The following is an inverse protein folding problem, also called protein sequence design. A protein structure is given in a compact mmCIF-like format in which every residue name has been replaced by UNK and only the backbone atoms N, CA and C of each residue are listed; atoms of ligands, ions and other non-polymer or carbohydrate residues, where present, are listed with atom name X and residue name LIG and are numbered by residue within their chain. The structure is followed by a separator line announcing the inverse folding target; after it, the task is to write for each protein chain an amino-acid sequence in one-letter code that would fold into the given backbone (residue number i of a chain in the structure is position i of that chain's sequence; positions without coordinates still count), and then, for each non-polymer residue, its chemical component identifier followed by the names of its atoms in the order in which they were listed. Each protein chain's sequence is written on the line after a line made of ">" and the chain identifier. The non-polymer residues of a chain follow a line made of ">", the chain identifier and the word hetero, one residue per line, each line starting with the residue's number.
data_IF_779985802055
#
_entry.id   IF_779985802055
#
_cell.length_a   1.000
_cell.length_b   1.000
_cell.length_c   1.000
_cell.angle_alpha   90.00
_cell.angle_beta   90.00
_cell.angle_gamma   90.00
#
_symmetry.space_group_name_H-M   'P 1'
#
loop_
_entity.id
_entity.type
_entity.pdbx_description
1 polymer ?
#
# COMPACT_ATOMS: atom_id res chain seq x y z
N UNK A 1 0.26 30.41 10.56
CA UNK A 1 1.81 29.57 9.85
C UNK A 1 0.62 28.27 10.06
N UNK A 2 1.30 27.60 8.54
CA UNK A 2 0.43 26.46 8.02
C UNK A 2 1.32 25.30 8.72
N UNK A 3 0.79 23.83 8.74
CA UNK A 3 1.10 22.94 9.73
C UNK A 3 1.08 21.60 9.04
N UNK A 4 2.08 20.31 8.76
CA UNK A 4 2.49 19.74 8.23
C UNK A 4 1.21 18.29 9.13
N UNK A 5 0.16 18.19 8.74
CA UNK A 5 -0.59 17.33 9.85
C UNK A 5 -0.60 15.91 9.24
N UNK A 6 -0.30 14.89 9.07
CA UNK A 6 -0.74 13.53 9.24
C UNK A 6 -2.03 13.00 9.89
N UNK A 7 -3.45 13.00 9.09
CA UNK A 7 -4.43 12.64 9.39
C UNK A 7 -4.81 10.88 9.13
N UNK A 8 -5.12 10.19 10.11
CA UNK A 8 -5.40 8.95 9.63
C UNK A 8 -6.88 8.55 10.10
N UNK A 9 -7.65 7.38 9.63
CA UNK A 9 -8.43 6.58 9.86
C UNK A 9 -8.46 5.13 10.10
N UNK A 10 -8.68 4.23 10.73
CA UNK A 10 -8.11 3.09 10.68
C UNK A 10 -8.60 1.98 11.44
N UNK A 11 -9.45 1.39 10.49
CA UNK A 11 -10.62 0.96 11.24
C UNK A 11 -9.74 -0.86 11.96
N UNK A 12 -10.09 -1.33 13.32
CA UNK A 12 -9.32 -2.26 13.88
C UNK A 12 -10.20 -2.94 14.70
N UNK A 13 -9.56 -4.08 14.81
CA UNK A 13 -10.18 -5.56 15.54
C UNK A 13 -10.92 -5.23 16.61
N UNK A 14 -12.16 -5.39 17.58
CA UNK A 14 -12.61 -5.48 19.11
C UNK A 14 -11.83 -5.36 20.10
N UNK A 15 -10.88 -6.10 19.92
CA UNK A 15 -9.81 -6.34 21.06
C UNK A 15 -8.71 -5.69 20.77
N UNK A 16 -8.41 -4.51 20.07
CA UNK A 16 -7.47 -3.62 19.94
C UNK A 16 -7.02 -3.25 21.24
N UNK A 17 -7.51 -2.67 22.01
CA UNK A 17 -7.10 -1.97 23.27
C UNK A 17 -5.95 -2.85 24.33
N UNK A 18 -6.75 -4.37 24.10
CA UNK A 18 -6.54 -5.12 24.79
C UNK A 18 -5.02 -6.18 24.15
N UNK A 19 -5.10 -6.15 23.13
CA UNK A 19 -3.96 -6.99 21.90
C UNK A 19 -2.25 -6.79 22.78
N UNK A 20 -1.78 -8.23 22.92
CA UNK A 20 -0.83 -7.95 22.74
C UNK A 20 0.03 -6.97 21.75
N UNK A 21 -0.28 -7.34 19.94
CA UNK A 21 0.26 -6.65 19.22
C UNK A 21 0.35 -5.26 19.38
N UNK A 22 -0.83 -4.32 20.13
CA UNK A 22 -1.43 -2.87 20.00
C UNK A 22 -0.14 -2.16 21.45
N UNK A 23 0.11 -2.98 22.20
CA UNK A 23 1.17 -3.28 23.03
C UNK A 23 2.60 -3.06 22.13
N UNK A 24 2.93 -3.41 21.84
CA UNK A 24 4.30 -3.71 20.67
C UNK A 24 3.99 -2.48 19.81
N UNK A 25 2.63 -2.30 19.48
CA UNK A 25 2.76 -1.09 18.43
C UNK A 25 3.10 0.35 19.28
N UNK A 26 2.47 0.61 20.37
CA UNK A 26 2.53 1.97 21.47
C UNK A 26 3.63 1.75 21.67
N UNK A 27 5.13 1.03 21.82
CA UNK A 27 6.22 1.01 22.28
C UNK A 27 6.94 1.38 20.96
N UNK A 28 6.86 0.90 19.95
CA UNK A 28 7.95 1.14 18.65
C UNK A 28 7.05 2.57 18.53
N UNK A 29 5.99 3.28 18.49
CA UNK A 29 5.56 4.18 18.13
C UNK A 29 6.22 5.09 18.96
N UNK A 30 6.61 5.28 20.23
CA UNK A 30 7.62 5.48 21.04
C UNK A 30 9.12 5.70 20.66
N UNK A 31 9.57 4.71 20.07
CA UNK A 31 10.52 4.99 19.56
C UNK A 31 11.01 5.60 17.82
N UNK A 32 10.06 5.87 17.07
CA UNK A 32 9.77 6.17 15.93
C UNK A 32 9.73 7.64 16.17
N UNK A 33 9.13 7.77 17.00
CA UNK A 33 8.53 8.88 17.31
C UNK A 33 9.50 10.10 18.05
N UNK A 34 10.69 9.54 18.56
CA UNK A 34 12.25 10.15 19.17
C UNK A 34 12.91 10.62 18.38
N UNK A 35 12.60 11.75 16.98
CA UNK A 35 12.71 11.96 16.39
C UNK A 35 12.27 13.49 16.43
N UNK A 36 13.44 14.13 16.38
CA UNK A 36 13.11 15.77 16.65
C UNK A 36 12.40 16.65 15.59
N UNK A 37 11.83 15.71 14.52
CA UNK A 37 11.09 16.31 13.41
C UNK A 37 9.65 16.10 13.70
N UNK A 38 8.65 15.46 14.62
CA UNK A 38 7.60 15.06 15.36
C UNK A 38 7.52 16.17 16.14
N UNK A 39 6.20 17.17 15.72
CA UNK A 39 6.31 18.07 16.88
C UNK A 39 4.88 17.65 17.90
N UNK A 40 4.11 16.71 17.45
CA UNK A 40 3.18 16.23 18.17
C UNK A 40 2.76 15.12 17.61
N UNK A 41 1.93 13.88 18.44
CA UNK A 41 0.98 12.81 18.40
C UNK A 41 -0.20 12.83 18.95
N UNK A 42 -1.17 12.51 18.26
CA UNK A 42 -2.59 12.68 18.94
C UNK A 42 -3.06 10.85 18.61
N UNK A 43 -3.69 10.27 19.70
CA UNK A 43 -4.58 8.94 19.25
C UNK A 43 -6.00 9.03 19.70
N UNK A 44 -7.22 8.50 19.14
CA UNK A 44 -7.86 8.40 19.91
C UNK A 44 -9.00 7.09 19.43
N UNK A 45 -9.37 6.67 20.16
CA UNK A 45 -10.25 5.06 19.73
C UNK A 45 -11.60 5.30 20.40
N UNK A 46 -12.07 4.21 18.91
CA UNK A 46 -13.72 5.01 18.64
C UNK A 46 -14.38 3.48 18.69
N UNK A 47 -15.38 3.40 19.74
CA UNK A 47 -16.39 1.93 19.11
C UNK A 47 -17.06 2.18 17.93
N UNK A 48 -17.80 0.62 17.30
CA UNK A 48 -19.10 0.86 16.59
C UNK A 48 -20.01 1.51 17.33
N UNK A 49 -20.35 2.21 16.55
CA UNK A 49 -21.72 3.14 16.58
C UNK A 49 -21.60 4.34 17.01
N UNK A 50 -20.09 5.18 17.01
CA UNK A 50 -20.14 6.29 17.38
C UNK A 50 -21.10 7.04 16.63
N UNK A 51 -20.16 8.08 16.91
CA UNK A 51 -21.27 9.69 16.57
C UNK A 51 -21.49 9.60 15.00
N UNK A 52 -20.17 9.19 14.51
CA UNK A 52 -20.37 9.17 12.83
C UNK A 52 -21.12 8.04 12.37
N UNK A 53 -21.88 7.09 12.93
CA UNK A 53 -22.71 6.26 12.86
C UNK A 53 -21.27 4.69 11.94
N UNK A 54 -20.26 4.98 12.26
CA UNK A 54 -19.13 3.85 12.00
C UNK A 54 -19.53 2.64 12.40
N UNK A 55 -19.87 1.80 11.41
CA UNK A 55 -20.30 -0.02 12.14
C UNK A 55 -18.98 -0.39 12.64
N UNK A 56 -17.72 0.12 12.08
CA UNK A 56 -16.27 -0.79 12.67
C UNK A 56 -16.14 -0.30 14.16
N UNK A 57 -15.08 -0.63 14.61
CA UNK A 57 -14.00 0.47 15.97
C UNK A 57 -13.11 0.47 15.11
N UNK A 58 -12.63 1.88 15.40
CA UNK A 58 -11.64 2.77 14.89
C UNK A 58 -10.70 3.63 15.23
N UNK A 59 -9.56 3.54 15.10
CA UNK A 59 -8.10 4.37 15.31
C UNK A 59 -8.21 5.77 14.10
N UNK A 60 -8.45 6.91 14.89
CA UNK A 60 -7.95 8.16 14.99
C UNK A 60 -6.53 8.35 15.00
N UNK A 61 -5.98 8.69 14.38
CA UNK A 61 -4.48 9.13 14.51
C UNK A 61 -4.57 11.13 13.76
N UNK A 62 -3.63 11.35 14.62
CA UNK A 62 -3.16 12.56 13.81
C UNK A 62 -1.26 12.95 14.39
N UNK A 63 -0.44 13.17 13.41
CA UNK A 63 0.94 14.04 13.81
C UNK A 63 1.13 15.09 13.09
N UNK A 64 1.71 15.71 13.94
CA UNK A 64 2.52 17.10 13.35
C UNK A 64 3.74 17.29 13.04
N UNK A 65 4.00 17.34 12.06
CA UNK A 65 5.37 16.87 11.17
C UNK A 65 5.97 18.01 11.04
N UNK A 66 7.35 17.90 10.74
CA UNK A 66 7.83 19.64 10.41
C UNK A 66 7.89 18.98 8.45
N UNK A 67 8.20 18.27 8.00
CA UNK A 67 7.50 17.75 6.52
C UNK A 67 6.99 17.02 5.97
N UNK A 68 6.70 16.58 5.22
CA UNK A 68 6.00 14.86 4.75
C UNK A 68 7.31 14.30 4.43
N UNK A 69 8.76 14.76 4.24
CA UNK A 69 9.71 13.85 4.06
C UNK A 69 10.35 13.48 4.96
N UNK A 70 10.19 14.21 6.04
CA UNK A 70 10.50 13.70 7.69
C UNK A 70 9.53 12.54 8.09
N UNK A 71 8.23 12.58 7.57
CA UNK A 71 7.01 11.81 8.36
C UNK A 71 7.48 10.18 7.51
N UNK A 72 7.75 10.36 6.08
CA UNK A 72 8.02 9.43 5.10
C UNK A 72 9.17 8.70 6.10
N UNK A 73 10.44 9.44 6.07
CA UNK A 73 11.67 8.87 6.96
C UNK A 73 11.59 7.62 7.54
N UNK A 74 10.52 8.56 8.89
CA UNK A 74 10.21 8.01 10.09
C UNK A 74 9.29 6.43 9.54
N UNK A 75 8.74 6.48 8.54
CA UNK A 75 7.77 5.39 8.42
C UNK A 75 8.39 4.20 7.75
N UNK A 76 9.59 5.05 6.81
CA UNK A 76 10.66 3.86 6.03
C UNK A 76 11.57 3.02 7.34
N UNK A 77 11.73 4.02 8.09
CA UNK A 77 13.10 3.19 9.93
C UNK A 77 12.00 1.77 10.24
N UNK A 78 13.32 1.39 10.10
CA UNK A 78 13.53 -0.16 11.05
C UNK A 78 12.11 -0.52 11.96
N UNK A 79 11.97 0.48 12.44
CA UNK A 79 10.71 0.41 13.72
C UNK A 79 9.51 0.75 13.06
N UNK A 80 9.56 1.62 11.79
CA UNK A 80 8.38 2.22 11.21
C UNK A 80 7.77 1.21 10.28
N UNK A 81 8.44 -0.03 9.65
CA UNK A 81 8.23 -0.91 8.78
C UNK A 81 7.62 -2.13 9.85
N UNK A 82 8.23 -2.16 11.28
CA UNK A 82 8.12 -3.03 11.98
C UNK A 82 6.69 -2.83 12.33
N UNK A 83 6.51 -1.79 13.09
CA UNK A 83 5.10 -0.63 13.67
C UNK A 83 3.88 -0.72 12.43
N UNK A 84 4.27 -0.74 11.30
CA UNK A 84 3.69 -1.19 9.92
C UNK A 84 2.95 -2.45 9.61
N UNK A 85 3.93 -3.83 10.07
CA UNK A 85 3.60 -5.13 9.90
C UNK A 85 2.79 -5.36 11.37
N UNK A 86 2.49 -4.72 12.13
CA UNK A 86 2.09 -4.83 13.52
C UNK A 86 0.78 -4.39 13.28
N UNK A 87 0.29 -3.13 12.47
CA UNK A 87 -0.70 -2.39 12.28
C UNK A 87 -1.48 -3.52 11.45
N UNK A 88 -0.87 -3.97 10.39
CA UNK A 88 -1.68 -5.38 9.57
C UNK A 88 -2.63 -6.50 9.91
N UNK A 89 -1.75 -6.36 11.92
CA UNK A 89 -2.23 -7.87 12.64
C UNK A 89 -3.68 -7.28 13.14
N UNK A 90 -4.00 -6.41 13.23
CA UNK A 90 -4.77 -5.36 14.43
C UNK A 90 -6.03 -4.59 13.34
N UNK A 91 -5.86 -4.26 12.22
CA UNK A 91 -6.47 -3.68 10.67
C UNK A 91 -7.77 -4.61 10.71
N UNK A 92 -8.84 -4.26 10.67
CA UNK A 92 -10.09 -4.81 10.45
C UNK A 92 -11.26 -4.19 9.45
N UNK A 93 -10.72 -5.05 7.72
CA UNK A 93 -11.16 -4.13 6.48
C UNK A 93 -12.80 -5.15 6.56
N UNK A 94 -13.09 -5.71 7.58
CA UNK A 94 -14.31 -6.49 7.51
C UNK A 94 -15.40 -5.65 7.33
N UNK A 95 -16.88 -5.57 7.25
CA UNK A 95 -17.60 -4.83 7.75
C UNK A 95 -19.04 -5.64 7.18
N UNK A 96 -20.47 -5.74 7.96
CA UNK A 96 -21.54 -6.14 7.11
C UNK A 96 -21.91 -5.39 6.12
N UNK A 97 -21.27 -4.10 6.42
CA UNK A 97 -21.75 -3.05 5.19
C UNK A 97 -20.52 -3.36 3.61
N UNK A 98 -20.23 -3.99 3.53
CA UNK A 98 -19.19 -4.12 3.00
C UNK A 98 -17.36 -3.63 3.41
N UNK A 99 -16.45 -3.92 2.64
CA UNK A 99 -15.04 -3.76 2.69
C UNK A 99 -14.94 -2.02 3.15
N UNK A 100 -14.40 -1.92 4.44
CA UNK A 100 -13.72 -0.38 4.80
C UNK A 100 -12.73 -0.76 5.01
N UNK A 101 -11.81 0.29 4.42
CA UNK A 101 -10.61 0.44 4.03
C UNK A 101 -9.98 1.75 4.55
N UNK A 102 -8.74 1.27 5.85
CA UNK A 102 -8.34 2.50 6.27
C UNK A 102 -7.93 3.51 5.28
N UNK A 103 -7.60 4.83 5.56
CA UNK A 103 -6.99 5.96 5.25
C UNK A 103 -6.36 6.65 6.00
N UNK A 104 -4.70 7.02 5.32
CA UNK A 104 -4.04 8.39 5.49
C UNK A 104 -3.60 9.19 5.05
N UNK A 105 -3.39 10.17 5.27
CA UNK A 105 -3.30 11.71 4.61
C UNK A 105 -2.52 12.88 4.97
N UNK A 106 -1.77 13.53 4.19
CA UNK A 106 -0.89 14.52 4.58
C UNK A 106 -1.41 15.65 4.24
N UNK A 107 -1.81 16.82 5.38
CA UNK A 107 -2.52 17.76 4.96
C UNK A 107 -1.59 18.93 5.30
N UNK A 108 -1.61 19.83 4.78
CA UNK A 108 -1.12 21.28 4.79
C UNK A 108 -1.95 22.04 5.51
N UNK A 109 -2.65 22.01 6.94
CA UNK A 109 -3.36 22.96 7.49
C UNK A 109 -3.00 24.39 8.20
N UNK A 110 -3.95 25.22 8.07
CA UNK A 110 -4.10 26.59 8.10
C UNK A 110 -4.77 27.09 9.45
N UNK A 111 -4.74 28.34 9.55
CA UNK A 111 -6.60 29.12 10.16
C UNK A 111 -5.86 29.02 11.44
N UNK A 112 -5.25 28.67 11.94
CA UNK A 112 -5.21 27.98 13.46
C UNK A 112 -3.81 26.79 14.45
N UNK A 113 -3.88 26.43 15.61
CA UNK A 113 -3.15 25.82 16.10
C UNK A 113 -3.62 24.29 16.27
N UNK A 114 -3.37 23.11 15.46
CA UNK A 114 -3.77 21.94 15.49
C UNK A 114 -3.70 20.93 16.95
N UNK A 115 -2.58 21.64 17.69
CA UNK A 115 -2.92 21.17 19.21
C UNK A 115 -3.60 21.67 19.99
N UNK A 116 -4.80 22.71 19.84
CA UNK A 116 -5.29 23.28 20.60
C UNK A 116 -6.52 22.58 19.92
N UNK A 117 -6.98 22.27 18.55
CA UNK A 117 -7.79 20.97 18.45
C UNK A 117 -7.94 20.23 18.71
N UNK A 118 -6.75 19.39 18.92
CA UNK A 118 -6.41 18.09 19.19
C UNK A 118 -6.64 17.98 20.80
N UNK A 119 -6.98 18.51 21.00
CA UNK A 119 -6.95 19.03 23.20
C UNK A 119 -8.26 19.47 23.25
N UNK A 120 -9.30 19.03 22.45
CA UNK A 120 -10.46 19.25 22.70
C UNK A 120 -11.18 18.28 23.13
N UNK A 121 -12.75 18.16 23.40
CA UNK A 121 -13.16 16.67 24.47
C UNK A 121 -13.77 16.26 23.01
N UNK A 122 -13.76 16.67 22.21
CA UNK A 122 -14.61 15.95 20.87
C UNK A 122 -13.74 16.81 19.58
N UNK A 123 -13.15 16.09 18.53
CA UNK A 123 -13.08 16.45 17.45
C UNK A 123 -13.49 15.86 16.42
N UNK A 124 -13.86 16.66 14.98
CA UNK A 124 -14.26 16.68 14.08
C UNK A 124 -13.94 16.89 12.68
N UNK A 125 -13.24 15.91 12.30
CA UNK A 125 -12.99 16.19 10.89
C UNK A 125 -13.89 15.63 9.38
N UNK A 126 -13.80 16.85 8.87
CA UNK A 126 -14.39 16.61 7.65
C UNK A 126 -13.70 16.98 6.03
N UNK A 127 -13.98 15.74 5.66
CA UNK A 127 -13.31 15.93 4.47
C UNK A 127 -13.97 15.94 3.16
N UNK A 128 -13.65 16.97 2.50
CA UNK A 128 -14.57 17.51 1.28
C UNK A 128 -13.63 16.70 -0.03
N UNK A 129 -13.77 15.72 -0.45
CA UNK A 129 -13.07 15.12 -1.77
C UNK A 129 -13.79 15.53 -2.76
N UNK A 130 -12.72 16.41 -4.16
CA UNK A 130 -12.86 17.51 -5.31
C UNK A 130 -12.72 16.33 -6.42
N UNK A 131 -12.85 16.32 -7.67
CA UNK A 131 -12.26 16.33 -8.47
C UNK A 131 -10.57 16.54 -8.86
N UNK A 132 -9.67 15.98 -9.62
CA UNK A 132 -8.77 16.91 -9.52
C UNK A 132 -8.03 17.55 -10.18
N UNK A 133 -9.06 17.81 -11.25
CA UNK A 133 -9.50 19.10 -12.22
C UNK A 133 -9.67 20.31 -11.49
N UNK A 134 -10.71 19.96 -10.59
CA UNK A 134 -11.06 21.14 -9.09
C UNK A 134 -10.54 22.10 -9.60
N UNK A 135 -11.10 23.44 -9.44
CA UNK A 135 -10.27 24.71 -8.86
C UNK A 135 -10.16 25.20 -7.67
N UNK A 136 -9.44 24.70 -7.47
CA UNK A 136 -9.27 24.74 -5.70
C UNK A 136 -9.05 25.70 -5.14
N UNK A 137 -8.95 26.96 -5.85
CA UNK A 137 -8.55 28.33 -5.22
C UNK A 137 -10.00 28.83 -4.93
N UNK A 138 -10.35 29.06 -6.12
CA UNK A 138 -12.27 29.64 -6.51
C UNK A 138 -12.89 28.40 -5.33
N UNK A 139 -12.77 26.87 -4.95
CA UNK A 139 -13.51 26.57 -4.65
C UNK A 139 -13.10 26.99 -2.42
N UNK A 140 -12.06 27.34 -2.15
CA UNK A 140 -11.16 27.47 -0.62
C UNK A 140 -11.81 29.09 -0.44
N UNK A 141 -11.37 29.92 -1.71
CA UNK A 141 -12.04 31.23 -1.55
C UNK A 141 -14.26 30.89 -0.57
N UNK A 142 -14.94 30.30 -1.71
CA UNK A 142 -16.49 30.12 -1.80
C UNK A 142 -16.53 29.84 -0.31
N UNK A 143 -15.72 28.68 0.15
CA UNK A 143 -15.75 28.16 1.43
C UNK A 143 -15.61 29.36 2.55
N UNK A 144 -14.70 30.04 2.66
CA UNK A 144 -13.75 30.87 3.82
C UNK A 144 -15.07 31.84 3.01
N UNK A 145 -15.91 32.25 2.16
CA UNK A 145 -17.14 33.42 2.05
C UNK A 145 -18.25 32.76 3.03
N UNK A 146 -18.46 31.81 3.01
CA UNK A 146 -19.33 30.77 3.62
C UNK A 146 -19.23 30.93 5.40
N UNK A 147 -17.77 30.67 5.66
CA UNK A 147 -17.66 30.64 6.86
C UNK A 147 -17.34 31.99 7.48
N UNK A 148 -17.35 32.75 6.71
CA UNK A 148 -16.81 34.61 7.19
C UNK A 148 -18.97 35.43 7.35
N UNK A 149 -19.26 34.60 6.60
CA UNK A 149 -20.89 35.20 6.28
C UNK A 149 -21.91 34.24 7.61
N UNK A 150 -21.43 32.85 7.93
CA UNK A 150 -21.60 32.43 9.31
C UNK A 150 -21.38 32.70 10.71
N UNK A 151 -19.71 33.07 10.52
CA UNK A 151 -19.63 34.10 11.39
C UNK A 151 -20.51 35.52 11.68
N UNK A 152 -20.28 36.07 10.63
CA UNK A 152 -20.94 37.70 10.79
C UNK A 152 -22.49 37.91 11.15
N UNK A 153 -23.24 36.71 11.04
CA UNK A 153 -25.00 36.48 11.39
C UNK A 153 -24.69 36.14 12.78
N UNK A 154 -23.90 36.01 13.63
CA UNK A 154 -24.19 35.57 15.23
C UNK A 154 -23.79 33.95 15.39
N UNK A 155 -23.58 33.28 14.33
CA UNK A 155 -23.60 32.02 14.39
C UNK A 155 -22.39 30.92 14.71
N UNK A 156 -22.11 31.95 15.95
CA UNK A 156 -20.85 31.17 16.75
C UNK A 156 -21.33 29.71 17.13
N UNK A 157 -21.36 28.79 16.61
CA UNK A 157 -21.62 27.38 17.15
C UNK A 157 -21.18 27.28 18.23
N UNK A 158 -22.61 27.39 19.31
CA UNK A 158 -22.04 26.81 20.77
C UNK A 158 -21.31 25.25 21.26
N UNK A 159 -19.70 25.69 21.84
CA UNK A 159 -19.27 24.27 22.49
C UNK A 159 -17.99 24.49 21.18
N UNK A 160 -18.15 25.52 19.67
CA UNK A 160 -16.48 25.54 19.32
C UNK A 160 -15.66 26.30 19.86
N UNK A 161 -14.15 25.48 20.02
CA UNK A 161 -13.30 25.51 20.72
C UNK A 161 -12.50 26.12 19.68
N UNK A 162 -11.86 25.37 18.62
CA UNK A 162 -10.70 25.58 17.81
C UNK A 162 -11.05 24.85 16.60
N UNK A 163 -9.94 25.71 15.06
CA UNK A 163 -10.41 25.06 14.09
C UNK A 163 -9.16 24.95 13.52
N UNK A 164 -9.21 24.33 12.72
CA UNK A 164 -7.93 24.40 11.44
C UNK A 164 -8.35 23.60 9.99
N UNK A 165 -8.00 24.24 8.83
CA UNK A 165 -8.36 23.52 7.90
C UNK A 165 -7.17 23.51 6.58
N UNK A 166 -7.45 22.90 5.39
CA UNK A 166 -6.46 23.05 4.35
C UNK A 166 -6.50 22.19 3.44
N UNK A 167 -5.30 21.54 2.46
CA UNK A 167 -5.48 20.82 1.21
C UNK A 167 -4.76 19.87 1.76
N UNK A 168 -5.19 18.66 0.86
CA UNK A 168 -4.30 16.91 0.99
C UNK A 168 -2.89 17.67 0.57
N UNK A 169 -1.74 16.99 0.71
CA UNK A 169 -0.68 16.75 -0.01
C UNK A 169 -0.26 16.42 -0.98
N UNK A 170 -0.53 16.11 -2.42
CA UNK A 170 -0.80 15.48 -3.33
C UNK A 170 -2.24 14.84 -3.17
N UNK A 171 -2.48 14.20 -4.24
CA UNK A 171 -4.12 13.42 -4.70
C UNK A 171 -4.01 12.24 -3.43
N UNK A 172 -5.58 12.13 -2.89
CA UNK A 172 -5.55 10.86 -2.23
C UNK A 172 -6.58 9.94 -3.29
N UNK A 173 -6.54 8.55 -2.94
CA UNK A 173 -7.17 7.90 -3.57
C UNK A 173 -8.55 7.78 -2.72
N UNK A 174 -9.54 8.06 -3.12
CA UNK A 174 -11.42 8.52 -2.30
C UNK A 174 -12.35 7.35 -3.13
N UNK A 175 -12.69 6.23 -2.78
CA UNK A 175 -13.20 5.13 -3.48
C UNK A 175 -12.88 4.71 -4.82
N UNK A 176 -11.77 4.26 -4.54
CA UNK A 176 -11.01 4.07 -6.01
C UNK A 176 -10.15 5.38 -6.67
N UNK A 177 -10.97 6.49 -6.58
CA UNK A 177 -10.58 7.34 -7.60
C UNK A 177 -9.56 8.68 -6.95
N UNK A 178 -8.69 9.06 -7.49
CA UNK A 178 -7.66 10.10 -7.57
C UNK A 178 -8.35 11.35 -7.33
N UNK A 179 -8.47 11.91 -5.97
CA UNK A 179 -8.96 13.22 -5.48
C UNK A 179 -7.85 14.27 -4.76
N UNK A 180 -8.39 15.41 -4.93
CA UNK A 180 -7.92 16.38 -3.92
C UNK A 180 -9.03 16.62 -2.85
N UNK A 181 -8.46 16.46 -1.79
CA UNK A 181 -9.02 16.63 -0.09
C UNK A 181 -8.75 17.75 0.65
N UNK A 182 -9.77 18.65 0.55
CA UNK A 182 -9.48 20.09 1.38
C UNK A 182 -10.65 19.17 2.95
N UNK A 183 -9.58 19.19 3.78
CA UNK A 183 -9.79 18.75 5.16
C UNK A 183 -9.75 20.21 6.15
N UNK A 184 -11.58 19.97 6.87
CA UNK A 184 -11.44 20.81 7.95
C UNK A 184 -11.99 19.87 9.38
N UNK A 185 -10.96 20.66 10.26
CA UNK A 185 -10.83 20.12 11.61
C UNK A 185 -11.19 20.52 12.94
N UNK A 186 -12.01 20.20 13.63
CA UNK A 186 -12.75 21.33 14.54
C UNK A 186 -12.48 20.67 15.38
N UNK A 187 -12.47 21.49 17.07
CA UNK A 187 -12.68 21.23 18.27
C UNK A 187 -13.64 21.67 19.21
N UNK A 188 -14.50 20.59 19.54
CA UNK A 188 -15.53 20.94 20.21
C UNK A 188 -15.62 20.32 21.91
N UNK A 189 -16.93 21.25 22.64
CA UNK A 189 -17.08 20.98 23.97
C UNK A 189 -17.39 19.79 24.08
N UNK A 190 -17.99 19.48 23.58
CA UNK A 190 -19.53 18.01 23.59
C UNK A 190 -19.90 17.63 22.61
N UNK A 191 -19.65 16.17 22.38
CA UNK A 191 -20.87 15.37 21.31
C UNK A 191 -22.46 16.30 20.67
N UNK A 192 -22.96 16.83 21.44
CA UNK A 192 -24.37 17.41 21.62
C UNK A 192 -23.87 19.25 20.53
N UNK A 193 -22.78 19.68 21.00
CA UNK A 193 -22.60 21.12 20.02
C UNK A 193 -22.08 20.41 18.86
N UNK A 194 -20.98 19.12 18.17
CA UNK A 194 -20.95 18.62 16.97
C UNK A 194 -22.51 18.28 16.58
N UNK A 195 -23.03 17.11 16.99
CA UNK A 195 -24.44 17.09 16.24
C UNK A 195 -25.31 18.52 16.24
N UNK A 196 -25.79 19.62 17.09
CA UNK A 196 -26.34 20.56 16.92
C UNK A 196 -25.37 21.66 15.58
N UNK A 197 -23.99 21.70 15.47
CA UNK A 197 -23.44 22.13 14.10
C UNK A 197 -23.34 21.09 12.78
N UNK A 198 -23.51 20.39 12.71
CA UNK A 198 -23.71 19.51 11.69
C UNK A 198 -25.49 19.35 11.42
N UNK A 199 -25.83 19.29 12.32
CA UNK A 199 -27.54 18.48 11.97
C UNK A 199 -28.28 19.65 11.55
N UNK A 200 -29.66 18.89 11.02
CA UNK A 200 -30.95 19.82 10.52
C UNK A 200 -30.38 19.71 8.76
N UNK A 201 -30.84 21.34 8.27
CA UNK A 201 -30.85 21.75 6.81
C UNK A 201 -29.75 21.81 6.48
N UNK A 202 -28.71 22.28 7.35
CA UNK A 202 -27.01 22.78 7.59
C UNK A 202 -26.52 22.00 6.03
N UNK A 203 -25.88 20.55 6.27
CA UNK A 203 -25.01 19.99 5.23
C UNK A 203 -25.75 20.06 4.25
N UNK A 204 -27.39 20.01 3.62
CA UNK A 204 -27.85 19.79 2.53
C UNK A 204 -27.76 21.46 1.87
N UNK A 205 -27.83 22.41 2.68
CA UNK A 205 -27.18 23.87 2.24
C UNK A 205 -25.83 23.97 2.22
N UNK A 206 -24.98 23.44 2.85
CA UNK A 206 -23.53 23.40 2.33
C UNK A 206 -23.57 22.60 0.91
N UNK A 207 -23.87 21.79 0.80
CA UNK A 207 -23.85 20.55 -0.20
C UNK A 207 -24.24 21.39 -1.93
N UNK A 208 -25.47 22.07 -1.81
CA UNK A 208 -26.13 22.65 -2.59
C UNK A 208 -25.16 23.97 -2.20
N UNK A 209 -24.79 24.46 -1.63
CA UNK A 209 -24.09 26.10 -2.46
C UNK A 209 -22.62 25.71 -3.09
N UNK A 210 -22.17 24.24 -2.82
CA UNK A 210 -20.62 24.07 -3.33
C UNK A 210 -21.13 22.87 -4.47
N UNK A 211 -22.54 22.68 -4.81
CA UNK A 211 -23.01 21.64 -6.28
C UNK A 211 -22.04 21.81 -7.44
N UNK A 212 -21.56 23.29 -7.50
CA UNK A 212 -20.96 23.44 -8.70
C UNK A 212 -19.22 22.89 -8.66
N UNK A 213 -19.14 22.69 -7.62
CA UNK A 213 -17.65 21.88 -7.27
C UNK A 213 -17.15 19.58 -7.24
N UNK A 214 -18.78 19.44 -7.71
CA UNK A 214 -19.03 18.09 -7.55
C UNK A 214 -18.67 17.22 -6.34
N UNK A 215 -18.56 17.85 -5.00
CA UNK A 215 -17.87 17.02 -3.93
C UNK A 215 -18.36 16.18 -3.33
N UNK A 216 -17.66 15.48 -2.84
CA UNK A 216 -18.21 13.95 -2.08
C UNK A 216 -17.60 14.40 -0.85
N UNK A 217 -18.45 14.34 0.84
CA UNK A 217 -18.33 14.72 1.65
C UNK A 217 -18.25 13.60 2.47
N UNK A 218 -17.29 13.80 3.80
CA UNK A 218 -17.06 12.72 4.57
C UNK A 218 -16.77 13.19 6.10
N UNK A 219 -17.51 12.51 6.90
CA UNK A 219 -17.43 12.95 8.48
C UNK A 219 -16.30 12.12 9.16
N UNK A 220 -15.72 12.33 10.10
CA UNK A 220 -15.59 11.73 10.73
C UNK A 220 -15.24 12.30 12.29
N UNK A 221 -15.73 11.11 13.36
CA UNK A 221 -16.14 12.20 14.96
C UNK A 221 -15.15 11.51 16.02
N UNK A 222 -14.32 12.23 16.35
CA UNK A 222 -13.40 11.39 17.55
C UNK A 222 -13.81 12.10 18.92
N UNK A 223 -13.72 11.28 19.60
CA UNK A 223 -13.86 11.73 21.02
C UNK A 223 -12.27 10.92 21.88
N UNK A 224 -11.98 12.23 22.52
CA UNK A 224 -10.96 12.34 23.86
C UNK A 224 -9.28 11.87 22.72
N UNK A 225 -9.10 12.60 21.86
CA UNK A 225 -8.00 11.99 21.58
C UNK A 225 -6.60 12.36 21.73
N UNK A 226 -6.28 11.76 22.60
CA UNK A 226 -5.35 11.85 23.63
C UNK A 226 -3.75 11.81 22.91
N UNK A 227 -2.92 13.30 23.58
CA UNK A 227 -1.82 13.38 23.14
C UNK A 227 -1.11 12.28 23.78
N UNK A 228 -0.15 11.58 22.73
CA UNK A 228 0.60 10.16 22.97
C UNK A 228 1.39 10.64 24.04
N UNK A 229 2.09 10.15 25.39
CA UNK A 229 3.20 11.12 26.05
C UNK A 229 4.42 10.51 26.08
N UNK A 230 5.66 11.13 26.05
CA UNK A 230 7.06 10.47 25.83
C UNK A 230 7.25 10.55 26.96
N UNK A 231 8.17 9.54 27.79
CA UNK A 231 8.70 9.34 28.71
C UNK A 231 10.43 9.99 27.62
N UNK A 232 10.59 11.14 28.68
CA UNK A 232 11.80 11.90 27.76
C UNK A 232 13.07 10.61 27.79
N UNK A 233 13.47 10.72 26.87
CA UNK A 233 14.77 9.97 25.90
C UNK A 233 16.02 10.60 27.07
N UNK A 234 15.69 10.69 28.33
CA UNK A 234 17.21 11.12 29.44
C UNK A 234 17.92 9.99 29.70
N UNK A 235 17.44 8.67 30.03
CA UNK A 235 17.90 7.49 30.85
C UNK A 235 18.70 6.68 29.58
N UNK A 236 18.31 6.20 28.10
CA UNK A 236 18.97 5.09 27.55
C UNK A 236 20.63 6.01 26.83
N UNK A 237 21.07 7.15 27.04
CA UNK A 237 21.88 7.54 26.17
C UNK A 237 23.28 7.11 27.23
N UNK A 238 23.04 6.91 28.49
CA UNK A 238 24.44 6.58 29.20
C UNK A 238 24.81 5.34 29.18
N UNK A 239 24.54 4.30 28.59
CA UNK A 239 25.19 2.93 28.47
C UNK A 239 26.16 3.04 26.73
N UNK A 240 26.02 3.77 26.07
CA UNK A 240 27.13 2.94 25.05
C UNK A 240 28.37 4.29 24.57
N UNK A 241 28.63 4.91 25.37
CA UNK A 241 29.49 6.48 25.53
C UNK A 241 30.90 5.66 25.86
N UNK A 242 31.12 4.00 26.25
CA UNK A 242 32.12 3.83 26.26
C UNK A 242 33.50 2.47 25.54
N UNK A 243 34.62 2.32 24.69
CA UNK A 243 35.04 1.63 23.48
C UNK A 243 34.68 2.12 22.48
N UNK A 244 35.51 2.39 21.31
CA UNK A 244 36.41 2.62 21.37
C UNK A 244 37.43 3.92 20.33
N UNK A 245 38.18 4.24 20.91
CA UNK A 245 39.28 5.06 19.92
C UNK A 245 40.37 4.32 19.99
N UNK A 246 41.11 3.81 18.44
CA UNK A 246 42.31 3.71 18.18
C UNK A 246 42.53 3.94 16.82
N UNK A 247 43.22 4.75 16.47
CA UNK A 247 43.78 4.76 15.01
C UNK A 247 45.16 3.94 14.87
N UNK A 248 45.20 3.80 13.61
CA UNK A 248 46.26 3.36 12.66
C UNK A 248 46.30 3.38 11.67
N UNK A 249 47.50 3.90 10.68
CA UNK A 249 48.01 4.76 9.87
C UNK A 249 48.60 3.65 8.59
N UNK A 250 48.85 4.03 7.64
CA UNK A 250 49.94 3.52 6.36
C UNK A 250 49.38 1.91 5.71
N UNK A 251 49.88 1.98 4.51
CA UNK A 251 50.99 2.15 3.78
C UNK A 251 50.32 2.67 2.41
N UNK A 252 51.10 3.39 1.10
CA UNK A 252 50.34 3.09 -0.29
C UNK A 252 51.79 2.24 -1.26
N UNK A 253 51.39 1.46 -1.74
CA UNK A 253 52.18 1.09 -2.69
C UNK A 253 51.47 0.57 -3.43
N UNK A 254 51.83 1.20 -5.04
CA UNK A 254 51.29 1.68 -6.53
C UNK A 254 52.06 -0.23 -7.07
N UNK A 255 51.38 -0.73 -8.13
CA UNK A 255 52.68 -1.31 -9.64
C UNK A 255 51.14 -1.68 -10.23
N UNK A 256 51.60 -1.16 -11.43
CA UNK A 256 51.00 -1.39 -13.17
C UNK A 256 50.81 -2.66 -12.86
N UNK A 257 50.15 -3.39 -14.01
CA UNK A 257 50.59 -4.24 -15.38
C UNK A 257 49.04 -4.36 -16.43
N UNK A 258 49.52 -4.12 -17.07
CA UNK A 258 48.21 -4.28 -18.66
C UNK A 258 47.86 -5.49 -19.33
N UNK A 259 47.30 -6.05 -19.99
CA UNK A 259 46.02 -7.22 -20.03
C UNK A 259 46.43 -8.37 -20.83
N UNK A 260 46.24 -9.47 -20.36
CA UNK A 260 46.06 -10.46 -21.56
C UNK A 260 44.72 -10.75 -21.48
N UNK A 261 44.02 -11.27 -23.01
CA UNK A 261 42.65 -12.01 -24.09
C UNK A 261 42.88 -13.18 -23.41
N UNK A 262 41.55 -14.03 -22.90
CA UNK A 262 41.36 -15.45 -23.10
C UNK A 262 40.18 -15.94 -24.25
N UNK A 263 40.33 -16.88 -24.77
CA UNK A 263 39.35 -16.88 -25.70
C UNK A 263 38.30 -17.20 -26.09
N UNK A 264 37.69 -16.61 -27.41
CA UNK A 264 36.36 -17.06 -28.25
C UNK A 264 36.41 -18.45 -28.03
N UNK A 265 35.21 -19.43 -27.51
CA UNK A 265 34.86 -20.91 -27.82
C UNK A 265 33.45 -21.01 -28.01
N UNK A 266 33.40 -21.66 -29.29
CA UNK A 266 32.42 -21.74 -30.32
C UNK A 266 31.12 -22.57 -29.67
N UNK A 267 30.16 -21.51 -29.57
CA UNK A 267 28.14 -21.69 -29.66
C UNK A 267 27.89 -22.49 -30.48
N UNK A 268 28.14 -23.83 -30.59
CA UNK A 268 27.66 -24.50 -31.45
C UNK A 268 26.97 -26.27 -30.84
N UNK A 269 25.94 -26.38 -29.90
CA UNK A 269 25.45 -27.24 -29.39
C UNK A 269 24.13 -26.79 -28.19
N UNK A 270 23.17 -25.80 -28.35
CA UNK A 270 22.25 -26.22 -27.89
C UNK A 270 20.61 -27.20 -27.97
N UNK A 271 20.82 -28.02 -27.24
CA UNK A 271 19.94 -29.28 -27.91
C UNK A 271 18.34 -28.99 -27.82
N UNK A 272 18.03 -29.53 -28.88
CA UNK A 272 16.13 -29.58 -28.90
C UNK A 272 15.71 -29.09 -27.89
N UNK A 273 16.07 -29.38 -26.61
CA UNK A 273 15.47 -29.41 -24.88
C UNK A 273 14.90 -27.85 -25.14
N UNK A 274 15.19 -27.04 -25.07
CA UNK A 274 15.53 -25.26 -24.20
C UNK A 274 14.00 -24.96 -25.77
N UNK A 275 13.81 -25.37 -26.67
CA UNK A 275 13.01 -24.86 -27.41
C UNK A 275 11.62 -24.67 -26.95
N UNK A 276 11.41 -22.77 -26.98
CA UNK A 276 10.50 -22.20 -26.15
C UNK A 276 10.02 -21.82 -24.99
N UNK A 277 11.14 -22.51 -24.06
CA UNK A 277 11.72 -21.69 -23.26
C UNK A 277 12.55 -20.43 -23.01
N UNK A 278 11.74 -19.69 -21.87
CA UNK A 278 12.66 -18.33 -21.70
C UNK A 278 12.50 -18.37 -20.04
N UNK A 279 13.55 -17.35 -19.66
CA UNK A 279 14.18 -17.66 -18.22
C UNK A 279 12.87 -16.27 -18.01
N UNK A 280 12.28 -15.73 -16.48
CA UNK A 280 11.32 -14.52 -16.13
C UNK A 280 12.45 -13.98 -15.15
N UNK A 281 13.28 -14.64 -15.16
CA UNK A 281 13.99 -14.06 -14.01
C UNK A 281 14.28 -15.10 -12.32
N UNK A 282 15.15 -14.79 -11.53
CA UNK A 282 15.56 -15.39 -10.08
C UNK A 282 14.12 -15.74 -9.53
N UNK A 283 13.73 -16.86 -8.78
CA UNK A 283 12.75 -17.26 -7.64
C UNK A 283 12.62 -16.12 -6.96
N UNK A 284 14.17 -15.88 -5.92
CA UNK A 284 13.96 -14.75 -5.28
C UNK A 284 13.11 -13.36 -5.70
N UNK A 285 12.94 -13.34 -6.95
CA UNK A 285 12.65 -11.91 -7.34
C UNK A 285 11.31 -11.67 -7.34
N UNK A 286 10.62 -12.85 -6.83
CA UNK A 286 9.11 -13.66 -7.01
C UNK A 286 8.41 -12.98 -5.97
N UNK A 287 7.54 -12.16 -4.91
CA UNK A 287 6.96 -12.30 -4.14
C UNK A 287 5.99 -13.53 -3.66
N UNK A 288 5.88 -14.14 -2.53
CA UNK A 288 4.97 -14.84 -2.32
C UNK A 288 3.50 -14.81 -2.00
N UNK A 289 3.13 -15.10 -2.72
CA UNK A 289 1.25 -14.62 -2.11
C UNK A 289 0.59 -15.00 -1.15
N UNK A 290 0.95 -15.97 -0.72
CA UNK A 290 0.77 -16.84 0.40
C UNK A 290 -0.74 -16.96 0.96
N UNK A 291 -1.56 -16.42 1.57
CA UNK A 291 -2.85 -16.47 1.97
C UNK A 291 -3.61 -14.90 1.90
N UNK A 292 -2.98 -13.90 1.02
CA UNK A 292 -3.34 -12.32 0.75
C UNK A 292 -4.29 -12.79 -0.37
N UNK A 293 -5.45 -12.11 0.53
CA UNK A 293 -7.09 -11.74 -0.75
C UNK A 293 -6.59 -10.31 -1.76
N UNK A 294 -5.37 -9.60 -1.84
CA UNK A 294 -5.20 -8.90 -2.46
C UNK A 294 -4.94 -9.32 -4.15
N UNK A 295 -5.24 -8.15 -5.09
CA UNK A 295 -4.84 -9.01 -6.81
C UNK A 295 -3.12 -9.04 -6.72
N UNK A 296 -2.98 -9.43 -8.21
CA UNK A 296 -1.88 -10.23 -8.59
C UNK A 296 -0.90 -8.82 -8.44
N UNK A 297 -1.27 -7.64 -9.36
CA UNK A 297 -0.79 -6.70 -9.05
C UNK A 297 -0.22 -5.66 -8.04
N UNK A 298 -0.43 -6.23 -6.97
CA UNK A 298 -0.62 -5.43 -5.62
C UNK A 298 1.16 -5.52 -4.95
N UNK A 299 1.75 -4.14 -5.00
CA UNK A 299 2.57 -4.02 -4.25
C UNK A 299 3.20 -4.97 -3.37
N UNK A 300 3.97 -5.83 -2.91
CA UNK A 300 4.63 -6.87 -2.29
C UNK A 300 6.18 -6.65 -1.82
N UNK A 301 6.12 -6.96 -0.47
CA UNK A 301 7.70 -6.68 -0.12
C UNK A 301 8.20 -8.47 -0.71
N UNK A 302 9.58 -7.63 -1.88
CA UNK A 302 10.30 -8.76 -2.34
C UNK A 302 11.61 -8.79 -1.87
N UNK A 303 12.11 -9.44 -0.93
CA UNK A 303 13.13 -9.00 -0.09
C UNK A 303 13.47 -8.06 0.28
N UNK A 304 14.14 -6.85 0.13
CA UNK A 304 13.94 -5.74 0.62
C UNK A 304 13.41 -4.60 -0.25
N UNK A 305 12.83 -4.76 -1.54
CA UNK A 305 12.33 -3.97 -2.68
C UNK A 305 10.68 -4.38 -2.25
N UNK A 306 9.75 -3.36 -2.51
CA UNK A 306 8.67 -3.35 -3.28
C UNK A 306 8.67 -3.93 -4.73
N UNK A 307 7.47 -5.06 -5.18
CA UNK A 307 7.60 -5.92 -6.19
C UNK A 307 6.23 -5.57 -6.91
N UNK A 308 5.42 -5.87 -7.64
CA UNK A 308 4.65 -6.30 -7.59
C UNK A 308 4.18 -7.65 -8.02
N UNK A 309 2.96 -8.56 -7.19
CA UNK A 309 2.74 -9.89 -7.13
C UNK A 309 2.93 -10.80 -8.20
N UNK A 310 2.96 -9.92 -9.33
CA UNK A 310 2.94 -11.10 -10.46
C UNK A 310 3.88 -9.53 -11.43
N UNK A 311 4.57 -10.93 -12.05
CA UNK A 311 5.02 -10.12 -13.60
C UNK A 311 4.81 -10.53 -14.86
N UNK A 312 5.08 -9.37 -15.59
CA UNK A 312 4.43 -9.97 -17.55
C UNK A 312 5.23 -10.18 -18.29
N UNK A 313 4.90 -10.36 -18.75
CA UNK A 313 6.53 -10.33 -19.79
C UNK A 313 5.62 -10.56 -21.24
N UNK A 314 6.57 -9.82 -22.59
CA UNK A 314 5.69 -9.91 -24.24
C UNK A 314 6.70 -11.86 -24.45
N UNK A 315 5.69 -11.95 -25.32
CA UNK A 315 5.76 -13.87 -25.60
C UNK A 315 5.33 -13.71 -26.85
N UNK A 316 5.63 -13.05 -27.79
CA UNK A 316 4.65 -13.42 -29.22
C UNK A 316 4.76 -14.96 -30.03
N UNK A 317 3.79 -15.49 -30.97
CA UNK A 317 3.89 -16.51 -31.36
C UNK A 317 4.59 -16.61 -32.44
N UNK A 318 5.72 -16.79 -32.15
CA UNK A 318 6.54 -16.67 -33.48
C UNK A 318 7.79 -18.19 -33.49
N UNK A 319 8.35 -18.57 -34.28
CA UNK A 319 8.68 -20.41 -34.17
C UNK A 319 10.36 -19.69 -34.84
N UNK A 320 10.98 -20.33 -33.82
CA UNK A 320 12.93 -21.01 -34.08
C UNK A 320 13.76 -20.18 -33.76
N UNK A 321 13.89 -19.18 -33.15
CA UNK A 321 14.74 -18.17 -32.68
C UNK A 321 14.67 -18.06 -30.92
N UNK A 322 15.40 -17.66 -30.24
CA UNK A 322 15.80 -17.56 -28.35
C UNK A 322 14.58 -16.90 -27.99
N UNK A 323 13.06 -16.76 -27.56
CA UNK A 323 12.45 -15.91 -26.97
C UNK A 323 12.69 -15.39 -26.04
N UNK A 324 13.77 -14.07 -26.52
CA UNK A 324 13.79 -13.06 -25.51
C UNK A 324 12.53 -12.19 -24.85
N UNK A 325 12.36 -12.51 -23.86
CA UNK A 325 10.98 -11.96 -23.34
C UNK A 325 11.59 -10.64 -23.05
N UNK A 326 10.19 -9.48 -22.77
CA UNK A 326 10.40 -8.25 -22.42
C UNK A 326 9.75 -8.18 -21.47
N UNK A 327 10.13 -7.88 -20.24
CA UNK A 327 9.36 -7.41 -19.02
C UNK A 327 8.24 -6.16 -19.25
N UNK A 328 6.70 -6.30 -18.78
CA UNK A 328 6.24 -5.27 -19.05
C UNK A 328 5.93 -4.12 -18.04
N UNK A 329 6.01 -2.97 -17.49
CA UNK A 329 5.80 -2.39 -16.46
C UNK A 329 4.71 -2.59 -15.99
N UNK A 330 4.11 -2.97 -14.86
CA UNK A 330 2.94 -3.10 -14.56
C UNK A 330 2.74 -1.87 -13.02
N UNK A 331 3.41 -1.55 -13.03
CA UNK A 331 3.54 -0.44 -12.04
C UNK A 331 2.43 0.60 -11.89
N UNK A 332 2.15 0.72 -11.34
CA UNK A 332 0.63 1.65 -10.92
C UNK A 332 0.71 2.94 -11.85
N UNK A 333 2.02 3.31 -11.69
CA UNK A 333 2.70 4.84 -12.83
C UNK A 333 2.81 4.62 -14.52
N UNK A 334 2.84 3.17 -15.03
CA UNK A 334 2.89 2.68 -15.91
C UNK A 334 1.72 2.46 -16.51
N UNK A 335 0.50 1.89 -15.58
CA UNK A 335 -0.41 1.10 -16.36
C UNK A 335 -1.56 2.20 -16.45
N UNK A 336 -1.68 3.37 -16.37
CA UNK A 336 -2.52 4.76 -16.77
C UNK A 336 -2.35 4.49 -18.12
N UNK A 337 -1.28 4.35 -18.63
CA UNK A 337 -0.62 4.83 -19.92
C UNK A 337 -1.49 3.07 -21.29
N UNK A 338 -1.53 2.19 -20.25
CA UNK A 338 -1.84 1.10 -21.09
C UNK A 338 -2.96 1.04 -21.27
N UNK A 339 -3.83 1.42 -20.36
CA UNK A 339 -5.49 1.41 -20.74
C UNK A 339 -6.28 2.32 -21.98
N UNK A 340 -5.16 2.84 -22.22
CA UNK A 340 -5.77 3.14 -23.60
C UNK A 340 -4.85 2.43 -25.17
N UNK A 341 -5.17 1.71 -25.27
CA UNK A 341 -4.95 1.29 -26.46
C UNK A 341 -3.98 -0.47 -26.66
N UNK A 342 -3.28 -0.65 -25.01
CA UNK A 342 -2.07 -1.74 -25.22
C UNK A 342 -2.70 -2.89 -25.48
N UNK A 343 -2.03 -3.21 -26.49
CA UNK A 343 -2.21 -4.53 -27.05
C UNK A 343 -2.02 -5.83 -26.28
N UNK A 344 -2.48 -6.31 -25.45
CA UNK A 344 -2.87 -7.33 -23.94
C UNK A 344 -2.94 -8.67 -24.83
N UNK A 345 -2.37 -9.08 -26.39
CA UNK A 345 -1.86 -10.06 -27.08
C UNK A 345 -0.57 -10.75 -26.63
N UNK A 346 -0.52 -11.69 -26.41
CA UNK A 346 0.76 -12.59 -26.26
C UNK A 346 1.47 -12.15 -25.50
N UNK A 347 0.81 -11.87 -24.33
CA UNK A 347 1.75 -11.71 -23.05
C UNK A 347 1.28 -12.69 -21.99
N UNK A 348 2.27 -12.86 -21.63
CA UNK A 348 2.04 -14.39 -20.08
C UNK A 348 2.33 -13.65 -19.05
N UNK A 349 1.72 -13.62 -17.87
CA UNK A 349 1.78 -13.11 -16.83
C UNK A 349 2.32 -14.37 -15.52
N UNK A 350 3.29 -14.29 -14.52
CA UNK A 350 3.85 -14.90 -13.65
C UNK A 350 3.72 -14.56 -12.75
N UNK A 351 3.59 -15.36 -11.72
CA UNK A 351 3.59 -15.28 -10.20
C UNK A 351 3.30 -16.56 -9.03
N UNK A 352 4.05 -16.10 -8.14
CA UNK A 352 4.26 -17.24 -6.90
C UNK A 352 3.21 -17.57 -6.06
N UNK A 353 2.14 -18.08 -5.67
CA UNK A 353 1.46 -18.21 -4.53
C UNK A 353 1.78 -19.45 -3.97
N UNK A 354 1.37 -19.54 -2.67
CA UNK A 354 1.51 -20.73 -1.70
C UNK A 354 2.74 -21.04 -2.21
N UNK A 355 3.61 -20.69 -2.39
CA UNK A 355 5.10 -21.62 -3.04
C UNK A 355 5.30 -22.05 -3.86
N UNK A 356 4.04 -21.96 -4.85
CA UNK A 356 4.03 -22.32 -6.24
C UNK A 356 4.16 -21.36 -7.54
N UNK A 357 4.92 -21.44 -8.19
CA UNK A 357 4.81 -20.74 -9.66
C UNK A 357 4.05 -21.34 -10.37
N UNK A 358 2.81 -20.20 -11.11
CA UNK A 358 2.21 -20.34 -11.85
C UNK A 358 2.29 -19.38 -13.29
N UNK A 359 2.43 -19.64 -14.09
CA UNK A 359 1.76 -18.48 -15.55
C UNK A 359 0.73 -19.24 -16.36
N UNK A 360 0.45 -18.01 -16.65
CA UNK A 360 -1.28 -18.24 -17.37
C UNK A 360 -0.97 -16.42 -18.76
N UNK A 361 -1.87 -16.33 -19.40
CA UNK A 361 -2.12 -15.65 -20.34
C UNK A 361 -2.67 -14.27 -19.36
N UNK A 362 -2.21 -13.31 -19.41
CA UNK A 362 -2.28 -11.90 -18.65
C UNK A 362 -4.07 -11.57 -19.32
N UNK A 363 -4.13 -11.45 -20.44
CA UNK A 363 -5.47 -11.08 -20.62
C UNK A 363 -6.39 -12.54 -20.44
N UNK A 364 -8.04 -12.06 -19.95
CA UNK A 364 -9.10 -12.41 -19.48
C UNK A 364 -9.43 -13.04 -21.13
N UNK A 365 -9.93 -14.21 -21.02
CA UNK A 365 -10.59 -15.11 -22.36
C UNK A 365 -11.74 -14.39 -22.76
N UNK A 366 -12.85 -13.75 -21.68
CA UNK A 366 -13.84 -13.18 -21.66
C UNK A 366 -13.79 -11.83 -22.82
N UNK A 367 -13.21 -10.75 -22.35
CA UNK A 367 -13.02 -9.67 -22.53
C UNK A 367 -11.83 -8.78 -22.81
N UNK A 368 -10.86 -9.96 -22.35
CA UNK A 368 -9.46 -9.09 -22.65
C UNK A 368 -9.04 -8.20 -21.31
N UNK A 369 -9.76 -8.85 -20.23
CA UNK A 369 -9.68 -7.64 -18.82
C UNK A 369 -8.22 -8.04 -18.48
N UNK A 370 -7.33 -7.26 -17.58
CA UNK A 370 -5.96 -8.01 -17.60
C UNK A 370 -6.27 -8.62 -15.80
N UNK A 371 -5.66 -9.81 -16.16
CA UNK A 371 -5.91 -10.63 -15.09
C UNK A 371 -4.83 -10.54 -14.00
N UNK A 372 -3.91 -9.61 -13.97
CA UNK A 372 -2.95 -8.75 -12.97
C UNK A 372 -3.82 -8.42 -11.92
N UNK A 373 -4.76 -7.59 -12.70
CA UNK A 373 -5.73 -7.30 -11.32
C UNK A 373 -6.88 -8.10 -10.57
N UNK A 374 -6.45 -9.46 -11.02
CA UNK A 374 -6.84 -11.12 -10.39
C UNK A 374 -6.87 -11.12 -9.00
N UNK A 375 -7.70 -11.98 -8.21
CA UNK A 375 -7.33 -12.33 -7.15
C UNK A 375 -7.03 -13.77 -7.05
N UNK A 376 -6.12 -14.01 -6.72
CA UNK A 376 -5.79 -15.88 -6.76
C UNK A 376 -6.65 -16.27 -5.51
N UNK A 377 -7.16 -17.44 -5.40
CA UNK A 377 -7.31 -18.15 -4.60
C UNK A 377 -7.32 -19.61 -4.97
N UNK A 378 -7.69 -20.69 -3.40
CA UNK A 378 -7.71 -22.09 -3.65
C UNK A 378 -9.07 -22.06 -3.71
N UNK A 379 -8.68 -23.63 -4.81
CA UNK A 379 -10.24 -24.35 -5.09
C UNK A 379 -10.17 -25.23 -4.28
N UNK A 380 -11.16 -25.57 -3.07
CA UNK A 380 -11.12 -26.65 -2.08
C UNK A 380 -12.74 -27.30 -2.60
N UNK A 381 -12.29 -28.42 -1.87
CA UNK A 381 -13.52 -29.22 -1.78
C UNK A 381 -13.64 -29.79 -0.20
N UNK A 382 -14.88 -29.74 0.41
CA UNK A 382 -14.60 -30.21 1.92
C UNK A 382 -13.30 -29.90 3.14
N UNK A 383 -12.56 -28.88 2.55
CA UNK A 383 -11.50 -28.37 3.36
C UNK A 383 -10.27 -29.14 2.81
N UNK A 384 -10.34 -30.32 1.77
CA UNK A 384 -9.05 -30.47 1.05
C UNK A 384 -8.82 -28.98 -0.48
N UNK A 385 -7.33 -29.03 -0.20
CA UNK A 385 -7.25 -27.99 -1.75
C UNK A 385 -7.03 -28.86 -3.09
N UNK A 386 -8.25 -28.72 -4.12
CA UNK A 386 -7.67 -29.60 -4.79
C UNK A 386 -7.42 -29.10 -5.80
N UNK A 387 -7.00 -27.81 -6.03
CA UNK A 387 -6.29 -26.98 -7.29
C UNK A 387 -6.11 -25.49 -6.64
N UNK A 388 -6.06 -24.43 -7.43
CA UNK A 388 -5.86 -22.92 -7.49
C UNK A 388 -6.32 -22.24 -8.39
N UNK A 389 -7.30 -21.38 -8.13
CA UNK A 389 -7.55 -20.25 -9.01
C UNK A 389 -6.99 -19.06 -9.15
N UNK A 390 -7.91 -17.93 -10.27
CA UNK A 390 -7.55 -16.87 -10.34
C UNK A 390 -9.02 -16.40 -10.73
N UNK A 391 -9.75 -15.21 -10.47
CA UNK A 391 -10.77 -14.66 -10.32
C UNK A 391 -10.42 -12.90 -11.29
N UNK A 392 -11.34 -13.17 -11.97
CA UNK A 392 -11.08 -11.99 -13.05
C UNK A 392 -12.08 -10.85 -12.27
N UNK A 393 -11.92 -9.58 -11.87
CA UNK A 393 -12.77 -8.59 -10.90
C UNK A 393 -13.57 -7.87 -11.97
N UNK A 394 -13.76 -8.25 -13.45
CA UNK A 394 -14.41 -6.90 -14.00
C UNK A 394 -15.75 -8.03 -13.84
N UNK A 395 -15.79 -9.57 -13.90
CA UNK A 395 -16.95 -10.47 -14.53
C UNK A 395 -16.60 -11.64 -13.21
N UNK A 396 -15.86 -11.71 -12.20
CA UNK A 396 -16.08 -12.67 -11.09
C UNK A 396 -16.57 -13.65 -11.56
N UNK A 397 -15.49 -14.41 -12.84
CA UNK A 397 -15.66 -15.24 -13.66
C UNK A 397 -14.20 -16.07 -13.26
N UNK A 398 -14.04 -17.24 -12.73
CA UNK A 398 -12.75 -18.11 -11.74
C UNK A 398 -12.19 -19.20 -13.21
N UNK A 399 -11.03 -18.92 -13.39
CA UNK A 399 -9.94 -20.16 -13.81
C UNK A 399 -9.21 -20.60 -12.90
N UNK A 400 -9.23 -22.08 -13.04
CA UNK A 400 -8.48 -23.31 -12.82
C UNK A 400 -6.83 -22.91 -13.54
N UNK A 401 -6.13 -22.69 -12.67
CA UNK A 401 -4.81 -22.28 -12.60
C UNK A 401 -3.68 -23.26 -13.30
N UNK A 402 -4.42 -24.62 -13.35
CA UNK A 402 -3.21 -25.93 -13.88
C UNK A 402 -4.25 -26.24 -15.01
N UNK A 403 -5.76 -26.20 -15.25
CA UNK A 403 -6.23 -26.58 -16.23
C UNK A 403 -6.40 -25.39 -16.97
N UNK A 404 -6.45 -24.30 -16.90
CA UNK A 404 -7.45 -22.99 -17.36
C UNK A 404 -9.15 -23.68 -17.86
N UNK A 405 -9.85 -24.61 -17.01
CA UNK A 405 -10.93 -24.56 -17.38
C UNK A 405 -11.41 -22.83 -16.18
N UNK A 406 -12.32 -22.54 -17.08
CA UNK A 406 -13.71 -21.58 -16.38
C UNK A 406 -14.53 -22.37 -15.43
N UNK A 407 -15.48 -22.10 -14.66
CA UNK A 407 -16.33 -21.87 -13.99
C UNK A 407 -17.57 -21.54 -14.97
N UNK A 408 -17.06 -20.88 -16.02
CA UNK A 408 -18.26 -20.72 -17.72
C UNK A 408 -17.61 -21.83 -18.61
N UNK A 409 -18.18 -22.78 -18.71
CA UNK A 409 -17.59 -23.72 -19.72
C UNK A 409 -17.28 -23.53 -21.09
N UNK A 410 -17.92 -22.28 -22.00
CA UNK A 410 -17.35 -21.71 -22.72
C UNK A 410 -15.93 -21.14 -22.80
N UNK A 411 -15.05 -20.65 -21.73
CA UNK A 411 -13.96 -19.77 -22.11
C UNK A 411 -13.00 -21.23 -21.19
N UNK A 412 -11.94 -20.46 -21.68
CA UNK A 412 -10.30 -21.91 -21.16
C UNK A 412 -9.38 -20.57 -21.04
N UNK A 413 -8.96 -19.93 -20.04
CA UNK A 413 -7.52 -19.33 -19.87
C UNK A 413 -6.34 -20.27 -20.41
N UNK A 414 -5.45 -19.45 -20.95
CA UNK A 414 -3.99 -20.02 -21.93
C UNK A 414 -3.14 -20.59 -20.36
N UNK A 415 -2.93 -21.14 -20.09
CA UNK A 415 -1.66 -21.70 -19.03
C UNK A 415 -0.76 -22.27 -19.66
N UNK A 416 0.67 -21.80 -19.33
CA UNK A 416 1.75 -22.10 -19.54
C UNK A 416 2.60 -23.25 -18.47
N UNK A 417 3.55 -23.90 -19.22
CA UNK A 417 4.25 -24.85 -17.98
C UNK A 417 5.61 -23.99 -17.37
N UNK A 418 5.55 -24.00 -16.63
CA UNK A 418 6.84 -23.49 -15.21
C UNK A 418 7.95 -24.50 -15.05
N UNK A 419 9.52 -24.17 -14.80
CA UNK A 419 10.21 -24.96 -14.61
C UNK A 419 11.31 -23.97 -13.38
N UNK A 420 11.43 -24.86 -12.57
CA UNK A 420 12.58 -23.91 -11.65
C UNK A 420 14.28 -24.71 -12.25
N UNK A 421 14.87 -23.77 -12.63
CA UNK A 421 15.96 -24.20 -13.25
C UNK A 421 17.40 -23.62 -11.97
N UNK A 422 18.18 -24.36 -11.72
CA UNK A 422 19.64 -23.60 -10.63
C UNK A 422 20.34 -22.38 -11.91
N UNK A 423 20.09 -21.35 -11.16
CA UNK A 423 20.67 -19.80 -11.47
C UNK A 423 22.32 -20.98 -11.73
N UNK A 424 22.49 -20.09 -13.26
CA UNK A 424 24.15 -20.22 -13.57
C UNK A 424 25.03 -19.88 -12.72
N UNK A 425 26.20 -20.23 -12.47
CA UNK A 425 26.87 -19.95 -11.67
C UNK A 425 27.03 -20.16 -10.37
N UNK A 426 25.84 -21.05 -9.11
CA UNK A 426 25.82 -21.57 -8.13
C UNK A 426 26.91 -22.36 -7.96
N UNK A 427 28.00 -22.44 -7.07
CA UNK A 427 29.05 -23.15 -6.83
C UNK A 427 28.06 -23.77 -5.73
N UNK A 428 28.50 -25.24 -5.54
CA UNK A 428 27.90 -26.19 -4.34
C UNK A 428 29.03 -25.40 -2.95
N UNK A 429 28.43 -24.58 -2.26
CA UNK A 429 29.26 -23.92 -0.89
C UNK A 429 28.84 -25.59 0.08
N UNK A 430 30.41 -26.05 0.42
CA UNK A 430 30.63 -26.81 1.31
C UNK A 430 30.13 -26.69 2.72
N UNK A 431 28.92 -27.43 3.17
CA UNK A 431 28.43 -27.52 4.26
C UNK A 431 29.19 -27.12 5.83
N UNK A 432 29.12 -25.74 5.91
CA UNK A 432 29.51 -25.63 7.35
C UNK A 432 28.28 -25.48 8.29
N UNK A 433 28.29 -26.87 9.16
CA UNK A 433 27.41 -26.89 10.40
C UNK A 433 26.71 -25.80 11.09
N UNK A 434 25.91 -24.70 10.58
CA UNK A 434 25.63 -23.69 11.40
C UNK A 434 24.25 -23.45 11.03
N UNK A 435 23.01 -24.29 11.14
CA UNK A 435 21.83 -23.61 11.49
C UNK A 435 21.04 -23.21 10.20
N UNK A 436 21.25 -22.49 9.66
CA UNK A 436 20.69 -21.98 8.20
C UNK A 436 21.13 -22.35 6.71
N UNK A 437 19.92 -23.46 6.50
CA UNK A 437 20.19 -24.15 5.02
C UNK A 437 19.60 -23.21 4.24
N UNK A 438 20.80 -22.21 3.79
CA UNK A 438 21.00 -21.71 2.27
C UNK A 438 20.55 -22.44 1.21
N UNK A 439 19.36 -22.66 0.70
CA UNK A 439 19.18 -23.14 -1.08
C UNK A 439 19.67 -22.44 -1.93
N UNK A 440 20.32 -23.01 -2.85
CA UNK A 440 20.84 -22.77 -4.08
C UNK A 440 19.15 -21.97 -4.97
N UNK A 441 20.12 -20.90 -5.40
CA UNK A 441 19.15 -19.70 -5.71
C UNK A 441 18.50 -20.68 -7.40
N UNK A 442 17.34 -20.22 -7.64
CA UNK A 442 16.93 -20.74 -8.60
C UNK A 442 16.30 -19.90 -9.61
N UNK A 443 16.57 -20.30 -11.31
CA UNK A 443 15.61 -19.67 -12.01
C UNK A 443 14.33 -20.35 -12.49
N UNK A 444 13.51 -18.85 -12.72
CA UNK A 444 12.15 -19.54 -12.85
C UNK A 444 11.70 -19.16 -15.00
N UNK A 445 11.38 -20.84 -15.40
CA UNK A 445 11.69 -20.72 -16.47
C UNK A 445 9.69 -21.12 -17.10
N UNK A 446 9.57 -20.22 -18.32
CA UNK A 446 8.01 -20.79 -18.94
C UNK A 446 7.75 -20.90 -20.58
N UNK A 447 7.27 -21.72 -20.86
CA UNK A 447 6.91 -21.93 -22.28
C UNK A 447 5.52 -22.49 -22.10
N UNK A 448 5.13 -21.46 -23.45
CA UNK A 448 3.61 -22.10 -23.75
C UNK A 448 3.24 -23.98 -23.85
N UNK A 449 1.91 -24.54 -22.93
CA UNK A 449 2.12 -25.49 -23.11
C UNK A 449 1.93 -26.27 -25.07
N UNK A 450 2.55 -26.92 -25.09
CA UNK A 450 2.60 -28.24 -26.27
C UNK A 450 1.03 -28.48 -26.83
N UNK A 451 0.38 -27.99 -27.79
CA UNK A 451 -0.93 -28.86 -27.94
C UNK A 451 -0.50 -30.41 -27.92
N UNK A 452 -0.39 -31.36 -27.20
CA UNK A 452 -0.67 -32.73 -27.36
C UNK A 452 -2.00 -32.86 -28.55
N UNK A 453 -1.32 -33.47 -29.76
CA UNK A 453 -2.12 -33.42 -30.48
C UNK A 453 -2.93 -34.82 -30.18
#
# INVERSE_FOLDING_TARGET
>A
MTQIVELGWIPVKQDYEDSPVTTSIKELHSKVIGSSDLVGQWEGVQGPGGLDGSPVKSVHLAAVWTSVEAADAAKQSPDGLEMRKLWGQVIEMSSPSGPVLPWTGYFNLGGGDFAKVAASNVVLLTGSYLPVDANTAAFEEKWQSMMRAQASSGGFTAGFLAGVHGWSIGEVVYKGEKKKAFMVVTGWDSEESVKAAIGGDKRAKFEEALKEFNIQQQEHVCTGLKKIKYDSVSEYIAVRSTHSSGTSRAKETRRDHTPQRAPEMNNFRRSRVDAGWFSVGLASSFPDLGSDDGNLSDLRFCNTDLKPGCKVFHAPKATGSVQQSTEVDISPDAFESAEMEGDLKDQVMVFRFKGKFHAIDHKCPHSSYPLSKGVPFDIEDFGIVLSTGVTCPKHSWSFDLTTGMSDRARYKLGVWEVQLRDAAGSVPMVKVDDGSSETPEKEVWVRRKQRIG
#
